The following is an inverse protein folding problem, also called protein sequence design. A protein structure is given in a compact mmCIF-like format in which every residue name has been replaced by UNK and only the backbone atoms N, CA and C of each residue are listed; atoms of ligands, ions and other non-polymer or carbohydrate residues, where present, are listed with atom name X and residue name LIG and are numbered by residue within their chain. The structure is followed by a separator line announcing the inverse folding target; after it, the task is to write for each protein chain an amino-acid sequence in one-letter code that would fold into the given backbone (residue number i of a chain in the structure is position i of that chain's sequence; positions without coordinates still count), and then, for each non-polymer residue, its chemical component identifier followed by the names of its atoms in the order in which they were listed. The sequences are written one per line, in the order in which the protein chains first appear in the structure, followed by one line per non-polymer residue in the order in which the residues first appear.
data_IF_935973704382
#
_entry.id   IF_935973704382
#
_cell.length_a   1.000
_cell.length_b   1.000
_cell.length_c   1.000
_cell.angle_alpha   90.00
_cell.angle_beta   90.00
_cell.angle_gamma   90.00
#
_symmetry.space_group_name_H-M   'P 1'
#
loop_
_entity.id
_entity.type
_entity.pdbx_description
1 polymer ?
#
# COMPACT_ATOMS: atom_id res chain seq x y z
N UNK A 1 20.43 -13.64 -4.12
CA UNK A 1 18.96 -13.02 -3.37
C UNK A 1 19.50 -12.98 -1.88
N UNK A 2 20.34 -12.44 -0.93
CA UNK A 2 20.96 -12.50 0.07
C UNK A 2 19.80 -12.18 1.08
N UNK A 3 18.90 -12.88 1.73
CA UNK A 3 18.37 -12.06 3.09
C UNK A 3 17.40 -11.18 3.02
N UNK A 4 15.92 -11.43 2.30
CA UNK A 4 14.94 -10.70 2.74
C UNK A 4 14.78 -11.36 4.04
N UNK A 5 14.54 -10.20 4.94
CA UNK A 5 14.99 -10.82 6.94
C UNK A 5 13.52 -11.23 6.82
N UNK A 6 12.76 -12.55 7.31
CA UNK A 6 11.74 -13.25 7.26
C UNK A 6 10.76 -12.34 8.62
N UNK A 7 11.24 -11.07 9.40
CA UNK A 7 10.47 -10.72 10.12
C UNK A 7 9.72 -9.16 9.37
N UNK A 8 10.27 -9.26 8.05
CA UNK A 8 9.88 -7.97 7.01
C UNK A 8 8.66 -8.78 6.41
N UNK A 9 9.14 -10.11 6.10
CA UNK A 9 8.23 -10.82 5.09
C UNK A 9 6.68 -11.13 5.85
N UNK A 10 6.93 -11.06 7.27
CA UNK A 10 5.31 -11.32 8.04
C UNK A 10 5.06 -9.60 8.54
N UNK A 11 5.73 -9.05 8.39
CA UNK A 11 5.21 -7.73 8.93
C UNK A 11 4.61 -6.66 7.15
N UNK A 12 5.27 -6.95 6.24
CA UNK A 12 4.53 -6.83 5.22
C UNK A 12 3.03 -7.84 4.67
N UNK A 13 3.28 -8.97 4.91
CA UNK A 13 2.23 -10.13 4.60
C UNK A 13 1.31 -9.54 5.76
N UNK A 14 1.09 -9.15 6.91
CA UNK A 14 0.39 -8.53 8.14
C UNK A 14 -0.46 -7.06 8.00
N UNK A 15 0.25 -6.29 7.48
CA UNK A 15 0.12 -4.98 7.11
C UNK A 15 -0.76 -4.88 5.86
N UNK A 16 -0.72 -6.15 4.59
CA UNK A 16 -1.33 -6.49 3.79
C UNK A 16 -2.24 -7.31 3.58
N UNK A 17 -2.90 -7.95 4.94
CA UNK A 17 -4.44 -8.49 5.31
C UNK A 17 -4.59 -7.36 5.93
N UNK A 18 -4.55 -6.61 6.68
CA UNK A 18 -4.85 -5.61 7.46
C UNK A 18 -5.73 -4.63 6.34
N UNK A 19 -4.89 -4.11 5.43
CA UNK A 19 -5.06 -2.97 4.23
C UNK A 19 -6.15 -3.82 3.51
N UNK A 20 -6.20 -4.84 3.26
CA UNK A 20 -7.38 -5.44 2.64
C UNK A 20 -8.45 -5.91 3.46
N UNK A 21 -8.55 -5.82 4.69
CA UNK A 21 -9.92 -5.97 5.47
C UNK A 21 -9.95 -4.59 5.62
N UNK A 22 -9.43 -3.50 5.24
CA UNK A 22 -10.20 -2.20 5.73
C UNK A 22 -10.29 -1.33 4.16
N UNK A 23 -9.90 -2.08 3.26
CA UNK A 23 -10.21 -1.77 2.02
C UNK A 23 -9.83 -3.53 0.81
N UNK A 24 -11.42 -3.41 0.94
CA UNK A 24 -11.60 -4.92 0.10
C UNK A 24 -11.03 -5.17 -0.95
N UNK A 25 -9.55 -5.52 -1.41
CA UNK A 25 -9.18 -5.12 -2.77
C UNK A 25 -8.33 -6.81 -2.69
N UNK A 26 -7.58 -6.98 -3.89
CA UNK A 26 -7.02 -8.07 -4.42
C UNK A 26 -5.65 -8.01 -4.39
N UNK A 27 -4.82 -6.74 -3.55
CA UNK A 27 -3.52 -6.14 -3.71
C UNK A 27 -2.62 -7.27 -2.54
N UNK A 28 -1.50 -7.63 -3.59
CA UNK A 28 -0.71 -8.84 -2.85
C UNK A 28 0.44 -7.89 -1.71
N UNK A 29 1.23 -6.75 -2.48
CA UNK A 29 1.77 -5.78 -1.50
C UNK A 29 1.39 -4.72 -1.28
N UNK A 30 1.41 -3.97 -0.50
CA UNK A 30 1.07 -2.87 0.10
C UNK A 30 1.96 -1.83 -0.06
N UNK A 31 3.53 -2.41 0.75
CA UNK A 31 4.57 -1.33 0.67
C UNK A 31 5.62 -1.11 -0.56
N UNK A 32 5.14 -1.32 -1.82
CA UNK A 32 5.37 -1.65 -2.97
C UNK A 32 5.83 -0.40 -3.47
N UNK A 33 6.91 0.47 -3.91
CA UNK A 33 6.79 2.12 -4.11
C UNK A 33 6.86 1.88 -5.28
N UNK A 34 6.60 1.02 -6.09
CA UNK A 34 6.59 0.53 -7.55
C UNK A 34 5.30 0.71 -8.48
N UNK A 35 4.82 1.50 -8.79
CA UNK A 35 3.23 1.52 -9.25
C UNK A 35 3.30 2.67 -10.69
N UNK A 36 2.63 1.84 -11.70
CA UNK A 36 2.14 2.26 -12.58
C UNK A 36 0.44 2.18 -13.32
N UNK A 37 0.31 3.47 -13.84
CA UNK A 37 -1.50 3.45 -13.95
C UNK A 37 -1.40 4.78 -15.13
N UNK A 38 -2.54 5.13 -15.76
CA UNK A 38 -2.71 5.53 -17.13
C UNK A 38 -2.80 7.08 -16.58
N UNK A 39 -3.19 7.90 -17.35
CA UNK A 39 -3.78 9.44 -17.33
C UNK A 39 -4.82 9.86 -16.58
N UNK A 40 -5.77 8.76 -17.23
CA UNK A 40 -7.21 8.66 -16.73
C UNK A 40 -7.52 8.27 -15.51
N UNK A 41 -6.43 7.39 -14.88
CA UNK A 41 -6.24 6.83 -13.58
C UNK A 41 -6.06 7.75 -12.58
N UNK A 42 -4.70 8.92 -12.98
CA UNK A 42 -4.67 9.60 -12.40
C UNK A 42 -5.31 10.42 -12.10
N UNK A 43 -6.32 11.21 -12.78
CA UNK A 43 -7.42 11.93 -12.84
C UNK A 43 -8.63 11.85 -11.44
N UNK A 44 -8.39 10.39 -11.45
CA UNK A 44 -9.35 9.94 -10.66
C UNK A 44 -9.21 9.64 -8.86
N UNK A 45 -7.44 9.60 -8.65
CA UNK A 45 -6.82 9.68 -7.64
C UNK A 45 -7.23 10.76 -7.15
N UNK A 46 -7.54 10.98 -5.39
CA UNK A 46 -7.49 11.63 -4.72
C UNK A 46 -6.47 11.35 -3.66
N UNK A 47 -5.33 11.55 -3.43
CA UNK A 47 -4.12 11.25 -2.84
C UNK A 47 -4.43 12.51 -2.04
N UNK A 48 -4.18 12.63 -0.30
CA UNK A 48 -4.40 13.48 0.65
C UNK A 48 -2.67 13.15 1.65
N UNK A 49 -2.40 11.55 1.60
CA UNK A 49 -0.99 11.37 2.43
C UNK A 49 0.12 12.02 1.72
N UNK A 50 0.79 12.69 2.88
CA UNK A 50 1.74 13.88 2.10
C UNK A 50 3.47 12.81 2.65
N UNK A 51 3.33 11.63 3.49
CA UNK A 51 4.57 10.86 3.67
C UNK A 51 4.49 9.55 3.01
N UNK A 52 4.78 8.23 3.83
CA UNK A 52 4.73 7.20 3.66
C UNK A 52 3.48 6.59 3.24
N UNK A 53 2.18 7.50 4.02
CA UNK A 53 0.96 6.91 4.11
C UNK A 53 0.18 6.49 2.25
N UNK A 54 1.16 7.25 1.61
CA UNK A 54 1.02 7.50 -0.17
C UNK A 54 0.64 6.13 -0.63
N UNK A 55 1.39 4.89 0.59
CA UNK A 55 0.88 3.60 -0.46
C UNK A 55 -0.21 3.08 -0.04
N UNK A 56 -0.75 3.60 1.15
CA UNK A 56 -1.95 2.79 1.44
C UNK A 56 -3.15 4.20 1.13
N UNK A 57 -3.06 4.79 1.07
CA UNK A 57 -3.63 6.06 0.66
C UNK A 57 -3.96 5.52 -0.94
N UNK A 58 -3.18 5.69 -1.61
CA UNK A 58 -3.24 4.70 -2.71
C UNK A 58 -4.34 3.72 -3.31
N UNK A 59 -4.10 3.04 -2.52
CA UNK A 59 -5.07 1.82 -2.17
C UNK A 59 -5.93 2.01 -2.05
N UNK A 60 -6.36 3.18 -1.16
CA UNK A 60 -7.88 3.42 -0.60
C UNK A 60 -8.67 3.77 -1.89
N UNK A 61 -7.77 4.86 -2.23
CA UNK A 61 -8.59 5.19 -3.57
C UNK A 61 -8.34 4.67 -4.80
N UNK A 62 -7.89 3.56 -5.29
CA UNK A 62 -8.31 2.53 -5.89
C UNK A 62 -9.26 1.91 -5.87
N UNK A 63 -9.30 1.25 -4.44
CA UNK A 63 -10.55 0.39 -3.74
C UNK A 63 -11.82 1.58 -4.20
N UNK A 64 -11.94 2.51 -3.90
CA UNK A 64 -12.91 3.80 -4.05
C UNK A 64 -13.19 4.30 -5.23
N UNK A 65 -13.07 4.04 -6.35
CA UNK A 65 -12.78 4.74 -7.27
C UNK A 65 -12.84 2.97 -8.26
N UNK A 66 -13.27 2.08 -7.53
CA UNK A 66 -13.18 0.58 -8.15
C UNK A 66 -12.55 -0.09 -9.37
N UNK A 67 -11.23 0.47 -9.38
CA UNK A 67 -10.14 0.61 -10.38
C UNK A 67 -9.44 -1.22 -10.18
N UNK A 68 -9.25 -1.46 -11.84
CA UNK A 68 -8.34 -2.73 -11.85
C UNK A 68 -7.08 -2.80 -11.60
N UNK A 69 -6.28 -4.15 -10.94
CA UNK A 69 -4.86 -3.88 -10.80
C UNK A 69 -4.87 -5.60 -11.02
N UNK A 70 -3.31 -5.07 -11.56
CA UNK A 70 -2.25 -5.98 -11.66
C UNK A 70 -1.10 -6.57 -11.60
N UNK A 71 -0.45 -7.71 -11.49
CA UNK A 71 0.87 -7.04 -10.79
C UNK A 71 2.07 -7.64 -12.06
N UNK A 72 3.47 -7.19 -11.80
CA UNK A 72 3.96 -7.41 -12.78
C UNK A 72 5.50 -7.56 -11.65
N UNK A 73 5.91 -8.85 -11.78
CA UNK A 73 7.14 -9.41 -11.09
C UNK A 73 8.43 -8.33 -11.33
N UNK A 74 9.19 -7.66 -10.40
CA UNK A 74 10.16 -7.00 -10.77
C UNK A 74 11.33 -7.71 -9.67
N UNK A 75 12.49 -8.05 -10.39
CA UNK A 75 13.60 -8.33 -9.57
C UNK A 75 14.40 -7.15 -9.28
N UNK A 76 14.51 -6.81 -7.82
CA UNK A 76 15.47 -5.91 -7.25
C UNK A 76 16.79 -5.91 -7.08
N UNK A 77 18.09 -5.78 -7.62
CA UNK A 77 19.22 -6.11 -7.43
C UNK A 77 19.55 -5.68 -6.13
N UNK A 78 19.20 -4.88 -4.69
CA UNK A 78 19.20 -4.45 -3.66
C UNK A 78 18.29 -4.17 -2.81
N UNK A 79 18.16 -4.55 -1.38
CA UNK A 79 17.63 -4.11 -0.43
C UNK A 79 17.74 -3.27 0.20
N UNK A 80 16.64 -2.42 1.01
CA UNK A 80 17.06 -1.67 1.58
C UNK A 80 16.20 -1.47 2.59
N UNK A 81 16.69 -1.57 3.93
CA UNK A 81 15.80 -1.84 5.31
C UNK A 81 14.94 -0.50 5.62
N UNK A 82 13.99 -0.93 5.23
CA UNK A 82 12.93 0.28 5.81
C UNK A 82 12.14 0.04 7.27
N UNK A 83 12.08 0.96 8.00
CA UNK A 83 11.18 0.30 9.68
C UNK A 83 9.92 0.08 9.27
N UNK A 84 9.08 -0.89 9.80
CA UNK A 84 8.29 -1.50 9.19
C UNK A 84 6.90 -1.57 10.27
N UNK A 85 7.53 -1.97 11.80
CA UNK A 85 6.08 -1.94 12.73
C UNK A 85 5.37 -0.66 12.93
N UNK A 86 6.42 0.63 13.64
CA UNK A 86 5.73 1.79 13.65
C UNK A 86 5.05 2.04 12.49
N UNK A 87 5.90 2.24 11.34
CA UNK A 87 5.23 2.61 9.84
C UNK A 87 3.74 1.96 9.72
N UNK A 88 3.71 0.71 9.95
CA UNK A 88 2.50 0.38 9.82
C UNK A 88 1.49 0.20 10.53
N UNK A 89 1.66 0.56 12.15
CA UNK A 89 0.45 1.18 12.59
C UNK A 89 0.46 2.44 12.32
N UNK A 90 0.91 3.67 11.87
CA UNK A 90 1.00 4.67 11.33
C UNK A 90 -0.18 4.89 10.15
N UNK A 91 0.06 4.13 9.13
CA UNK A 91 -0.51 3.20 7.76
C UNK A 91 -1.98 2.76 7.65
N UNK A 92 -1.90 2.04 8.90
CA UNK A 92 -3.13 1.41 9.59
C UNK A 92 -3.93 2.44 10.04
N UNK A 93 -3.70 3.59 10.85
CA UNK A 93 -4.15 4.60 11.66
C UNK A 93 -5.05 5.86 10.94
N UNK A 94 -3.65 5.73 9.92
CA UNK A 94 -4.39 7.08 8.48
C UNK A 94 -5.51 6.25 7.89
N UNK A 95 -5.48 5.21 7.13
CA UNK A 95 -5.93 4.46 6.89
C UNK A 95 -7.64 4.25 7.67
N UNK A 96 -7.58 4.41 8.58
CA UNK A 96 -8.76 3.89 9.29
C UNK A 96 -9.32 5.10 9.51
N UNK A 97 -9.09 6.39 9.67
CA UNK A 97 -9.73 7.66 9.56
C UNK A 97 -9.26 8.21 7.84
N UNK A 98 -9.07 7.92 7.71
CA UNK A 98 -9.32 7.74 5.46
C UNK A 98 -10.81 6.93 5.17
N UNK A 99 -11.44 6.24 5.91
CA UNK A 99 -12.05 5.60 6.09
C UNK A 99 -13.44 6.26 6.37
N UNK A 100 -13.35 6.32 8.03
CA UNK A 100 -14.61 7.18 8.64
C UNK A 100 -14.98 8.58 8.29
N UNK A 101 -13.83 9.25 7.66
CA UNK A 101 -13.52 11.04 7.47
C UNK A 101 -14.00 10.66 5.80
N UNK A 102 -15.00 9.97 5.34
CA UNK A 102 -15.71 9.64 4.18
C UNK A 102 -16.59 11.44 3.51
N UNK A 103 -16.64 11.86 4.01
CA UNK A 103 -17.07 13.39 3.81
C UNK A 103 -16.33 13.77 2.86
#
# INVERSE_FOLDING_TARGET
LHNYPINRKIGNWSLTILVNLVCPTKIKDVECGFRAFTFEVAKKLNLKAISYEREVDFIFEVWRNKLKISYVEIKVPRFYPKPAILRGFKNFWFLLKRRFNRN
#
